data_IF_974454227622
#
_entry.id   IF_974454227622
#
_cell.length_a   1.000
_cell.length_b   1.000
_cell.length_c   1.000
_cell.angle_alpha   90.00
_cell.angle_beta   90.00
_cell.angle_gamma   90.00
#
_symmetry.space_group_name_H-M   'P 1'
#
loop_
_entity.id
_entity.type
_entity.pdbx_description
1 polymer ?
#
# COMPACT_ATOMS: atom_id res chain seq x y z
N UNK A 1 18.21 -0.35 4.44
CA UNK A 1 17.56 -0.25 3.31
C UNK A 1 17.99 1.03 2.19
N UNK A 2 17.94 0.75 0.69
CA UNK A 2 18.53 2.04 -0.10
C UNK A 2 18.05 3.15 0.33
N UNK A 3 18.27 4.48 0.33
CA UNK A 3 18.02 5.85 0.68
C UNK A 3 16.98 5.88 -0.76
N UNK A 4 17.16 5.32 -1.85
CA UNK A 4 16.31 5.72 -3.30
C UNK A 4 15.20 4.94 -3.03
N UNK A 5 14.75 3.87 -2.07
CA UNK A 5 13.28 3.07 -1.61
C UNK A 5 12.93 3.82 -0.99
N UNK A 6 13.21 4.91 0.00
CA UNK A 6 12.55 5.62 0.93
C UNK A 6 12.04 6.45 0.21
N UNK A 7 13.27 7.31 -0.72
CA UNK A 7 12.86 8.52 -1.22
C UNK A 7 11.38 8.07 -2.62
N UNK A 8 11.84 7.55 -3.12
CA UNK A 8 10.52 6.63 -3.75
C UNK A 8 9.00 6.86 -3.07
N UNK A 9 8.97 6.03 -1.75
CA UNK A 9 7.66 5.62 -1.07
C UNK A 9 7.41 7.17 -0.31
N UNK A 10 8.39 8.04 -0.15
CA UNK A 10 7.37 9.36 0.42
C UNK A 10 7.29 9.92 -1.00
N UNK A 11 7.77 10.06 -2.38
CA UNK A 11 7.39 10.61 -3.27
C UNK A 11 5.87 10.32 -3.64
N UNK A 12 5.68 9.12 -3.58
CA UNK A 12 4.27 8.27 -4.19
C UNK A 12 3.20 8.62 -2.90
N UNK A 13 3.55 8.59 -1.42
CA UNK A 13 2.44 8.68 -0.98
C UNK A 13 1.21 8.90 -0.67
N UNK A 14 1.00 10.12 -0.83
CA UNK A 14 -0.06 10.77 -0.93
C UNK A 14 -0.80 10.74 -2.45
N UNK A 15 -0.26 10.33 -3.35
CA UNK A 15 -1.34 10.49 -4.33
C UNK A 15 -1.60 8.87 -4.62
N UNK A 16 -0.67 7.59 -4.38
CA UNK A 16 -1.43 6.39 -4.29
C UNK A 16 -2.25 6.24 -3.15
N UNK A 17 -2.23 6.79 -1.80
CA UNK A 17 -3.60 6.86 -0.63
C UNK A 17 -4.67 7.35 -0.91
N UNK A 18 -4.66 8.48 -1.75
CA UNK A 18 -5.83 9.07 -2.34
C UNK A 18 -6.41 8.31 -3.39
N UNK A 19 -5.57 7.62 -4.60
CA UNK A 19 -5.88 7.23 -5.66
C UNK A 19 -6.64 5.46 -5.12
N UNK A 20 -6.25 4.99 -4.09
CA UNK A 20 -6.76 3.39 -3.45
C UNK A 20 -8.05 3.89 -2.87
N UNK A 21 -8.01 5.24 -2.08
CA UNK A 21 -9.38 5.84 -1.46
C UNK A 21 -10.11 5.80 -1.95
N UNK A 22 -10.07 6.65 -3.43
CA UNK A 22 -11.11 7.01 -4.34
C UNK A 22 -11.61 5.62 -5.28
N UNK A 23 -10.43 4.78 -5.53
CA UNK A 23 -11.04 3.54 -6.43
C UNK A 23 -11.69 2.78 -5.56
N UNK A 24 -11.56 2.36 -4.67
CA UNK A 24 -12.12 1.02 -3.67
C UNK A 24 -13.17 1.94 -3.05
N UNK A 25 -13.43 3.32 -2.08
CA UNK A 25 -14.48 3.87 -1.09
C UNK A 25 -15.29 4.52 -2.26
N UNK A 26 -15.15 5.26 -2.88
CA UNK A 26 -16.18 6.06 -3.81
C UNK A 26 -16.51 5.38 -5.52
N UNK A 27 -15.55 4.88 -6.43
CA UNK A 27 -15.71 4.75 -7.57
C UNK A 27 -16.64 2.92 -7.63
N UNK A 28 -15.91 2.01 -6.37
CA UNK A 28 -16.21 0.98 -6.23
C UNK A 28 -17.48 0.86 -5.09
N UNK A 29 -17.87 1.93 -4.44
CA UNK A 29 -18.39 1.32 -3.49
C UNK A 29 -18.47 0.66 -2.20
N UNK A 30 -16.64 0.24 -2.46
CA UNK A 30 -16.47 -0.86 -1.40
C UNK A 30 -16.36 -2.51 -1.78
N UNK A 31 -17.58 -2.70 -3.03
CA UNK A 31 -17.58 -3.79 -3.90
C UNK A 31 -16.63 -4.97 -3.49
N UNK A 32 -15.74 -4.14 -3.97
CA UNK A 32 -14.46 -5.16 -4.31
C UNK A 32 -13.09 -5.15 -3.47
N UNK A 33 -13.10 -4.19 -2.14
CA UNK A 33 -12.87 -3.97 -1.29
C UNK A 33 -12.43 -2.73 -0.87
N UNK A 34 -12.06 -2.67 0.50
CA UNK A 34 -12.63 -0.93 1.21
C UNK A 34 -11.76 -0.13 1.85
N UNK A 35 -11.08 0.83 1.44
CA UNK A 35 -9.53 1.62 2.32
C UNK A 35 -10.67 1.80 3.71
N UNK A 36 -9.69 1.60 4.56
CA UNK A 36 -8.36 1.23 5.06
C UNK A 36 -8.74 -0.31 4.21
N UNK A 37 -9.37 -1.63 4.70
CA UNK A 37 -9.06 -2.98 4.59
C UNK A 37 -8.78 -3.44 2.91
N UNK A 38 -8.40 -2.57 1.91
CA UNK A 38 -7.77 -2.55 0.80
C UNK A 38 -6.03 -2.77 1.00
N UNK A 39 -5.66 -3.05 2.07
CA UNK A 39 -4.21 -3.12 2.60
C UNK A 39 -3.13 -4.28 1.77
N UNK A 40 -3.94 -5.48 1.91
CA UNK A 40 -3.35 -6.58 1.03
C UNK A 40 -2.70 -5.97 -0.69
N UNK A 41 -4.43 -5.50 -0.88
CA UNK A 41 -3.76 -5.15 -2.45
C UNK A 41 -3.06 -4.15 -2.40
N UNK A 42 -3.19 -2.53 -1.79
CA UNK A 42 -1.93 -2.24 -1.64
C UNK A 42 -0.30 -2.21 -1.44
N UNK A 43 -0.18 -3.14 -0.76
CA UNK A 43 0.62 -4.22 -0.27
C UNK A 43 1.65 -5.29 -1.38
N UNK A 44 0.72 -5.65 -2.23
CA UNK A 44 0.80 -6.58 -3.26
C UNK A 44 1.36 -5.66 -4.42
N UNK A 45 0.68 -4.16 -4.67
CA UNK A 45 0.68 -3.33 -5.66
C UNK A 45 2.51 -2.81 -5.14
N UNK A 46 2.85 -2.56 -4.40
CA UNK A 46 3.86 -1.70 -4.12
C UNK A 46 5.22 -2.57 -4.33
N UNK A 47 4.92 -3.88 -3.48
CA UNK A 47 5.69 -5.01 -3.61
C UNK A 47 6.54 -5.51 -4.63
N UNK A 48 5.13 -5.88 -5.64
CA UNK A 48 5.43 -6.13 -7.21
C UNK A 48 6.16 -5.21 -7.79
N UNK A 49 5.94 -3.65 -7.88
CA UNK A 49 6.73 -2.76 -7.93
C UNK A 49 7.97 -2.53 -7.97
N UNK A 50 8.23 -2.10 -6.54
CA UNK A 50 9.63 -2.28 -5.99
C UNK A 50 10.69 -3.53 -6.52
N UNK A 51 9.74 -4.73 -6.15
CA UNK A 51 10.88 -5.68 -6.61
C UNK A 51 11.17 -5.70 -8.42
N UNK A 52 10.57 -4.92 -9.11
CA UNK A 52 11.14 -5.08 -10.56
C UNK A 52 11.57 -3.59 -10.94
N UNK A 53 11.64 -3.03 -9.94
CA UNK A 53 12.73 -1.67 -10.34
C UNK A 53 13.71 -1.15 -9.17
N UNK A 54 13.85 -1.73 -7.93
CA UNK A 54 14.44 -1.17 -7.16
C UNK A 54 15.40 -2.54 -6.15
N UNK A 55 14.43 -3.74 -5.72
CA UNK A 55 15.59 -4.47 -5.30
C UNK A 55 14.66 -5.88 -4.92
N UNK A 56 15.29 -6.77 -5.55
CA UNK A 56 14.64 -8.49 -5.83
C UNK A 56 14.36 -8.95 -4.69
N UNK A 57 14.73 -8.60 -3.07
CA UNK A 57 14.07 -8.71 -2.14
C UNK A 57 12.68 -8.61 -1.76
N UNK A 58 12.17 -7.72 -2.24
CA UNK A 58 10.65 -7.38 -1.79
C UNK A 58 9.55 -8.26 -2.20
N UNK A 59 9.32 -8.61 -0.64
CA UNK A 59 7.94 -9.73 -0.92
C UNK A 59 6.62 -9.25 -0.38
N UNK A 60 5.64 -9.32 -0.45
CA UNK A 60 4.24 -8.95 0.08
C UNK A 60 3.75 -9.87 1.19
N UNK A 61 4.15 -10.23 2.32
CA UNK A 61 3.91 -10.70 3.20
C UNK A 61 2.36 -10.70 3.57
N UNK A 62 1.23 -11.89 4.63
CA UNK A 62 -0.06 -12.03 4.93
C UNK A 62 0.63 -11.72 6.83
N UNK A 63 -0.31 -10.96 7.17
CA UNK A 63 -0.42 -10.38 8.52
C UNK A 63 -1.84 -10.59 9.08
N UNK A 64 -1.76 -11.37 10.31
CA UNK A 64 -3.60 -10.92 10.46
C UNK A 64 -3.93 -9.71 10.65
N UNK A 65 -5.22 -9.42 10.24
CA UNK A 65 -5.87 -8.30 9.66
C UNK A 65 -5.35 -6.93 8.41
N UNK A 66 -3.65 -7.46 7.82
CA UNK A 66 -2.52 -6.30 7.49
C UNK A 66 -1.96 -7.12 6.10
N UNK A 67 -1.83 -6.64 5.33
CA UNK A 67 -0.63 -6.94 4.58
C UNK A 67 1.01 -6.03 3.95
N UNK A 68 2.00 -6.38 4.48
CA UNK A 68 3.07 -5.83 4.23
C UNK A 68 4.15 -5.95 3.19
N UNK A 69 5.28 -4.83 3.13
CA UNK A 69 6.11 -4.98 1.79
C UNK A 69 7.44 -5.45 2.48
N UNK A 70 8.30 -6.61 2.46
CA UNK A 70 9.34 -6.42 3.06
C UNK A 70 10.66 -6.88 2.31
N UNK A 71 11.66 -6.21 2.76
CA UNK A 71 13.09 -6.36 1.90
C UNK A 71 14.19 -6.84 3.15
N UNK A 72 15.03 -7.29 2.66
CA UNK A 72 16.24 -7.31 3.51
C UNK A 72 16.58 -6.37 4.67
N UNK A 73 16.18 -5.54 4.70
CA UNK A 73 16.86 -5.07 5.70
C UNK A 73 15.70 -3.23 6.09
N UNK A 74 14.49 -4.10 6.40
CA UNK A 74 13.07 -2.99 6.41
C UNK A 74 12.23 -3.23 5.71
N UNK A 75 10.86 -2.81 6.46
CA UNK A 75 9.59 -3.37 5.42
C UNK A 75 8.66 -1.80 5.22
N UNK A 76 8.13 -1.98 4.11
CA UNK A 76 7.34 -0.29 3.92
C UNK A 76 5.79 -1.27 3.97
N UNK A 77 5.50 -0.62 5.22
CA UNK A 77 3.71 -0.65 5.58
C UNK A 77 2.99 0.40 4.94
N UNK A 78 3.19 -0.08 3.48
CA UNK A 78 1.35 0.31 2.93
C UNK A 78 0.49 0.06 3.40
N UNK A 79 0.80 0.03 4.50
CA UNK A 79 -1.08 -0.77 5.41
C UNK A 79 -1.13 -0.07 6.50
N UNK A 80 0.09 0.62 7.24
CA UNK A 80 -0.17 1.65 8.36
C UNK A 80 -0.23 3.17 7.68
N UNK A 81 -0.49 2.91 6.17
CA UNK A 81 -1.16 4.08 5.10
C UNK A 81 -2.86 4.48 5.52
N UNK A 82 -3.43 3.36 6.57
CA UNK A 82 -4.58 3.40 7.74
C UNK A 82 -3.78 4.04 8.90
N UNK A 83 -4.29 5.52 8.30
CA UNK A 83 -3.71 6.01 9.83
C UNK A 83 -4.19 5.51 11.18
N UNK A 84 -3.87 5.75 12.15
CA UNK A 84 -4.22 5.18 13.25
C UNK A 84 -6.04 6.54 13.11
N UNK A 85 -6.57 6.10 12.47
CA UNK A 85 -8.12 6.48 12.44
C UNK A 85 -8.67 6.07 13.25
N UNK A 86 -9.75 7.32 14.38
CA UNK A 86 -10.71 6.73 15.31
C UNK A 86 -11.81 6.24 14.89
N UNK A 87 -12.21 5.50 15.87
CA UNK A 87 -13.73 4.57 15.01
C UNK A 87 -14.55 5.08 14.46
N UNK A 88 -14.39 6.80 14.67
CA UNK A 88 -15.49 8.02 14.27
C UNK A 88 -14.86 7.68 12.68
N UNK A 89 -13.71 7.89 12.68
CA UNK A 89 -12.98 8.26 10.95
C UNK A 89 -13.48 6.96 10.34
N UNK A 90 -12.93 6.07 10.97
CA UNK A 90 -13.25 4.49 10.00
C UNK A 90 -14.67 4.60 9.91
N UNK A 91 -15.15 4.70 10.20
CA UNK A 91 -16.83 5.04 10.16
C UNK A 91 -17.25 5.65 8.66
N UNK A 92 -16.50 7.42 9.39
CA UNK A 92 -16.51 8.07 7.88
C UNK A 92 -15.95 7.03 6.73
N UNK A 93 -15.41 6.80 6.77
CA UNK A 93 -14.84 6.57 5.12
C UNK A 93 -15.68 4.99 4.41
N UNK A 94 -16.28 4.67 5.75
CA UNK A 94 -17.16 3.58 4.88
C UNK A 94 -18.51 3.91 4.76
N UNK A 95 -18.90 5.17 4.94
CA UNK A 95 -20.13 5.67 5.37
C UNK A 95 -20.94 6.69 4.67
N UNK A 96 -19.80 6.92 3.37
CA UNK A 96 -19.63 8.39 2.75
C UNK A 96 -21.31 8.82 1.77
N UNK A 97 -22.11 10.13 2.54
CA UNK A 97 -22.38 10.48 2.25
C UNK A 97 -21.96 11.86 1.24
N UNK A 98 -20.96 11.73 2.15
CA UNK A 98 -19.76 13.27 1.75
C UNK A 98 -18.32 12.41 1.50
N UNK A 99 -17.87 12.33 0.15
CA UNK A 99 -16.21 11.53 0.44
C UNK A 99 -14.97 12.66 0.69
N UNK A 100 -14.31 12.25 1.30
CA UNK A 100 -13.00 12.77 1.46
C UNK A 100 -12.10 13.49 0.53
N UNK A 101 -11.72 14.83 0.44
CA UNK A 101 -10.62 14.90 -0.38
C UNK A 101 -9.45 14.73 -0.23
N UNK A 102 -8.49 14.95 -1.33
CA UNK A 102 -7.24 14.64 -1.51
C UNK A 102 -6.36 15.60 0.14
N UNK A 103 -6.65 16.78 -0.22
CA UNK A 103 -5.84 17.51 1.01
C UNK A 103 -6.54 16.70 2.47
N UNK A 104 -7.71 16.25 2.67
CA UNK A 104 -7.83 15.99 3.89
C UNK A 104 -6.67 13.90 3.86
N UNK A 105 -6.72 13.60 3.21
CA UNK A 105 -6.06 12.20 2.80
C UNK A 105 -4.54 12.52 3.18
N UNK A 106 -4.06 13.19 2.26
CA UNK A 106 -3.11 14.02 2.76
C UNK A 106 -2.10 14.68 3.86
N UNK A 107 -2.89 15.46 4.73
CA UNK A 107 -2.94 15.86 6.26
C UNK A 107 -2.71 14.56 6.93
N UNK A 108 -3.58 13.50 6.90
CA UNK A 108 -3.50 12.23 7.44
C UNK A 108 -1.97 11.43 7.30
N UNK A 109 -1.44 11.34 5.77
CA UNK A 109 -0.30 10.75 5.14
C UNK A 109 0.82 11.22 6.15
N UNK A 110 0.98 12.63 6.13
CA UNK A 110 1.69 13.24 6.79
C UNK A 110 2.13 13.46 8.62
N UNK A 111 0.96 12.65 9.12
CA UNK A 111 0.72 12.75 10.32
C UNK A 111 1.74 11.44 10.59
N UNK A 112 2.03 10.31 9.67
CA UNK A 112 2.63 8.86 10.29
C UNK A 112 3.74 8.75 9.40
N UNK A 113 4.91 7.84 10.35
CA UNK A 113 5.86 7.27 9.07
C UNK A 113 5.04 6.61 8.04
N UNK A 114 5.83 6.72 7.23
CA UNK A 114 5.83 5.49 5.96
C UNK A 114 6.89 4.57 5.91
N UNK A 115 7.69 4.60 6.41
CA UNK A 115 9.22 4.25 6.55
C UNK A 115 9.66 3.54 7.34
N UNK A 116 9.85 1.99 7.79
CA UNK A 116 10.44 1.30 8.80
C UNK A 116 11.17 0.74 9.26
N UNK A 117 12.74 1.30 9.91
CA UNK A 117 14.05 1.05 9.57
C UNK A 117 14.70 0.27 10.50
N UNK A 118 15.74 -1.17 10.70
CA UNK A 118 16.45 -1.30 11.74
C UNK A 118 17.37 -0.21 12.07
N UNK A 119 17.73 0.97 11.72
CA UNK A 119 18.37 1.45 12.50
C UNK A 119 17.84 2.78 13.16
N UNK A 120 16.79 2.99 13.23
CA UNK A 120 16.15 4.15 14.01
C UNK A 120 14.64 3.28 14.96
N UNK A 121 14.77 3.54 16.30
CA UNK A 121 14.33 2.71 17.18
C UNK A 121 12.58 2.76 17.09
N UNK A 122 11.98 3.30 16.09
CA UNK A 122 10.95 3.65 16.48
C UNK A 122 9.60 2.59 15.95
N UNK A 123 9.95 1.61 15.27
CA UNK A 123 9.28 0.67 15.12
C UNK A 123 9.81 -1.11 14.54
N UNK A 124 9.37 -2.38 15.19
CA UNK A 124 9.69 -3.60 15.17
C UNK A 124 9.79 -4.15 13.90
N UNK A 125 10.75 -4.66 13.46
CA UNK A 125 11.12 -5.88 12.65
C UNK A 125 10.48 -7.38 13.04
N UNK A 126 9.51 -7.62 12.88
CA UNK A 126 9.04 -8.76 12.96
C UNK A 126 9.80 -9.90 12.08
N UNK A 127 10.79 -10.14 12.82
CA UNK A 127 11.47 -11.34 11.88
C UNK A 127 10.69 -12.70 11.34
N UNK A 128 9.68 -12.40 10.49
CA UNK A 128 8.67 -13.13 10.45
C UNK A 128 8.96 -14.09 9.17
N UNK A 129 9.69 -15.52 9.67
CA UNK A 129 9.69 -16.74 9.04
C UNK A 129 8.03 -17.33 9.86
N UNK A 130 7.13 -16.60 10.18
CA UNK A 130 5.86 -17.12 10.61
C UNK A 130 4.41 -16.60 9.68
N UNK A 131 5.08 -15.71 8.76
CA UNK A 131 4.18 -15.25 7.77
C UNK A 131 4.21 -15.94 6.47
N UNK A 132 2.86 -16.70 5.75
CA UNK A 132 3.02 -16.77 4.41
C UNK A 132 3.13 -15.54 3.27
N UNK A 133 4.33 -15.68 2.07
CA UNK A 133 4.60 -14.88 1.23
C UNK A 133 3.50 -14.85 0.08
N UNK A 134 3.21 -13.79 0.14
CA UNK A 134 1.96 -14.24 -1.05
C UNK A 134 2.24 -13.97 -2.88
N UNK A 135 1.91 -14.50 -3.30
CA UNK A 135 2.18 -14.52 -5.07
C UNK A 135 1.75 -12.60 -5.16
N UNK A 136 3.37 -12.10 -6.19
CA UNK A 136 2.70 -10.62 -6.76
C UNK A 136 2.15 -10.62 -7.76
N UNK A 137 0.98 -9.83 -8.03
CA UNK A 137 0.24 -10.26 -9.05
C UNK A 137 0.37 -8.81 -9.82
N UNK A 138 1.13 -7.71 -9.38
CA UNK A 138 1.62 -6.65 -10.21
C UNK A 138 2.82 -7.05 -11.52
N UNK A 139 3.71 -7.94 -11.06
CA UNK A 139 4.80 -7.94 -11.69
C UNK A 139 4.70 -8.18 -13.06
N UNK A 140 3.74 -8.03 -13.76
CA UNK A 140 3.80 -8.13 -15.03
C UNK A 140 3.41 -6.93 -16.10
N UNK A 141 2.54 -6.47 -14.62
CA UNK A 141 2.50 -4.48 -15.20
C UNK A 141 3.58 -3.46 -14.81
N UNK A 142 4.27 -3.88 -13.71
CA UNK A 142 5.00 -3.24 -13.34
C UNK A 142 6.46 -3.42 -14.45
N UNK A 143 6.94 -4.37 -15.12
CA UNK A 143 7.67 -4.36 -16.12
C UNK A 143 7.50 -3.46 -17.46
N UNK A 144 6.00 -3.14 -17.44
CA UNK A 144 5.83 -2.59 -18.81
C UNK A 144 6.38 -0.87 -18.58
N UNK A 145 6.36 0.18 -16.98
CA UNK A 145 6.63 1.15 -16.64
C UNK A 145 7.74 1.77 -17.79
N UNK A 146 8.02 2.81 -18.23
CA UNK A 146 9.17 3.30 -19.06
C UNK A 146 9.99 4.09 -17.92
N UNK A 147 9.10 4.74 -16.59
CA UNK A 147 9.71 5.56 -15.96
C UNK A 147 9.73 5.38 -14.14
N UNK A 148 10.43 4.81 -14.13
CA UNK A 148 9.60 3.35 -13.11
C UNK A 148 10.03 4.45 -11.55
N UNK A 149 10.96 5.77 -11.68
CA UNK A 149 11.63 6.34 -10.38
C UNK A 149 10.33 7.30 -10.17
N UNK A 150 9.19 7.29 -11.44
CA UNK A 150 8.91 8.54 -11.06
C UNK A 150 7.52 8.39 -10.60
N UNK A 151 6.41 9.87 -10.20
CA UNK A 151 5.18 9.59 -9.47
C UNK A 151 4.33 8.89 -10.56
N UNK A 152 4.49 9.78 -11.68
CA UNK A 152 3.77 9.45 -12.96
C UNK A 152 4.25 7.90 -13.67
N UNK A 153 5.00 7.51 -13.63
CA UNK A 153 5.38 5.67 -13.81
C UNK A 153 4.45 4.93 -12.84
N UNK A 154 4.86 5.63 -11.78
CA UNK A 154 4.29 4.51 -10.44
C UNK A 154 2.82 4.68 -10.79
N UNK A 155 2.16 5.84 -10.56
CA UNK A 155 0.68 5.75 -11.17
C UNK A 155 0.25 5.61 -12.26
N UNK A 156 0.88 5.11 -13.40
CA UNK A 156 0.43 4.41 -14.72
C UNK A 156 0.33 2.91 -14.33
N UNK A 157 1.55 2.60 -13.49
CA UNK A 157 1.44 1.17 -13.24
C UNK A 157 0.14 0.82 -12.43
N UNK A 158 -0.15 1.97 -11.03
CA UNK A 158 -1.44 1.21 -10.15
C UNK A 158 -2.55 1.17 -11.23
N UNK A 159 -3.02 2.09 -11.88
CA UNK A 159 -4.07 2.70 -13.12
C UNK A 159 -4.36 1.37 -13.37
N UNK A 160 -3.04 0.90 -14.18
CA UNK A 160 -3.51 -0.18 -15.32
C UNK A 160 -3.28 -2.16 -14.25
N UNK A 161 -3.04 -2.50 -12.71
CA UNK A 161 -2.72 -3.22 -12.33
C UNK A 161 -3.71 -3.54 -11.48
N UNK A 162 -4.06 -2.28 -10.93
CA UNK A 162 -5.31 -2.03 -9.60
C UNK A 162 -6.56 -3.23 -9.76
N UNK A 163 -7.15 -3.34 -10.50
CA UNK A 163 -8.72 -3.94 -10.87
C UNK A 163 -8.07 -5.35 -10.31
N UNK A 164 -6.95 -5.74 -11.26
CA UNK A 164 -6.58 -7.16 -11.77
C UNK A 164 -5.87 -7.79 -10.35
N UNK A 165 -5.32 -6.91 -9.79
CA UNK A 165 -4.67 -7.13 -8.49
C UNK A 165 -5.74 -6.95 -7.23
N UNK A 166 -6.43 -5.94 -7.09
CA UNK A 166 -7.92 -6.07 -5.75
C UNK A 166 -9.03 -7.55 -6.34
N UNK A 167 -8.96 -7.63 -7.51
CA UNK A 167 -9.55 -9.14 -7.58
C UNK A 167 -8.67 -10.77 -6.95
N UNK A 168 -7.66 -10.35 -7.61
CA UNK A 168 -6.89 -11.59 -7.12
C UNK A 168 -6.31 -11.52 -5.43
N UNK A 169 -6.23 -10.59 -5.17
CA UNK A 169 -6.21 -10.14 -3.38
C UNK A 169 -7.30 -10.54 -2.84
N UNK A 170 -8.32 -10.67 -3.02
CA UNK A 170 -9.63 -10.69 -2.53
C UNK A 170 -9.20 -12.06 -1.09
N UNK A 171 -9.35 -12.08 0.03
CA UNK A 171 -9.42 -11.63 1.34
C UNK A 171 -9.05 -11.70 2.31
N UNK A 172 -8.96 -10.62 3.20
CA UNK A 172 -8.28 -10.54 4.45
C UNK A 172 -9.41 -9.46 5.00
N UNK A 173 -11.06 -10.06 5.38
CA UNK A 173 -12.27 -9.33 6.17
C UNK A 173 -13.31 -9.84 6.23
N UNK A 174 -12.82 -11.29 6.75
CA UNK A 174 -13.94 -12.51 7.34
C UNK A 174 -13.60 -12.90 8.61
N UNK A 175 -12.91 -12.44 9.63
CA UNK A 175 -12.69 -12.73 11.15
C UNK A 175 -13.35 -11.65 11.81
#
# INVERSE_FOLDING_TARGET
>A
MSEKIRDFCELIAEDYTYYLYHFFNVVHRGELNTFPWCCHASANLISSYLKVHFDDSFVHKKMPAHGVSIGCTGYVDFTEFQFQLSTEQKHNFNMTTKAFTKDEISKFVRSQPIFYSNETTDYQIFNTSLFEECPLFGIEFAKKIKYPQTLDGFMEYVENAIEKVGERVVNAGAY
#
